data_IF_899009777235
#
_entry.id   IF_899009777235
#
_cell.length_a   1.000
_cell.length_b   1.000
_cell.length_c   1.000
_cell.angle_alpha   90.00
_cell.angle_beta   90.00
_cell.angle_gamma   90.00
#
_symmetry.space_group_name_H-M   'P 1'
#
loop_
_entity.id
_entity.type
_entity.pdbx_description
1 polymer ?
#
# COMPACT_ATOMS: atom_id res chain seq x y z
N UNK A 1 24.47 -3.57 27.12
CA UNK A 1 23.49 -3.53 26.01
C UNK A 1 22.62 -2.59 26.28
N UNK A 2 22.78 -1.42 25.22
CA UNK A 2 21.73 0.38 25.01
C UNK A 2 20.81 -0.46 24.81
N UNK A 3 19.41 0.16 25.02
CA UNK A 3 18.25 -0.11 24.62
C UNK A 3 17.61 0.23 23.20
N UNK A 4 18.69 0.89 22.71
CA UNK A 4 18.24 1.20 21.05
C UNK A 4 18.47 0.08 20.39
N UNK A 5 19.28 -0.85 20.61
CA UNK A 5 18.98 -2.03 19.29
C UNK A 5 18.02 -2.86 19.36
N UNK A 6 17.09 -2.89 20.79
CA UNK A 6 15.95 -3.91 20.83
C UNK A 6 15.05 -3.32 20.41
N UNK A 7 14.80 -2.06 20.12
CA UNK A 7 13.61 -1.20 19.17
C UNK A 7 13.80 -1.61 17.79
N UNK A 8 15.63 -1.15 17.43
CA UNK A 8 15.27 -1.37 15.54
C UNK A 8 15.19 -3.10 15.66
N UNK A 9 15.40 -3.86 15.80
CA UNK A 9 15.64 -5.61 15.80
C UNK A 9 13.80 -6.09 16.04
N UNK A 10 13.46 -5.20 17.19
CA UNK A 10 11.53 -5.09 16.82
C UNK A 10 10.92 -4.71 15.62
N UNK A 11 10.97 -3.63 15.01
CA UNK A 11 10.87 -3.27 14.29
C UNK A 11 11.29 -3.39 12.70
N UNK A 12 12.22 -3.99 13.18
CA UNK A 12 12.93 -4.85 11.49
C UNK A 12 11.81 -6.51 11.49
N UNK A 13 11.56 -6.96 13.07
CA UNK A 13 10.88 -8.22 13.16
C UNK A 13 9.69 -7.82 12.45
N UNK A 14 8.73 -6.88 13.21
CA UNK A 14 7.61 -6.61 12.53
C UNK A 14 7.66 -6.49 11.13
N UNK A 15 8.59 -5.85 10.56
CA UNK A 15 8.16 -5.40 9.30
C UNK A 15 9.12 -6.37 8.16
N UNK A 16 9.34 -7.74 9.08
CA UNK A 16 9.97 -8.74 8.30
C UNK A 16 9.90 -9.70 7.31
N UNK A 17 8.56 -9.54 7.23
CA UNK A 17 7.61 -9.78 5.81
C UNK A 17 7.38 -8.66 5.09
N UNK A 18 7.05 -7.56 5.30
CA UNK A 18 7.11 -6.09 4.22
C UNK A 18 8.24 -6.35 3.54
N UNK A 19 9.46 -6.34 4.34
CA UNK A 19 10.71 -6.36 3.79
C UNK A 19 10.89 -7.34 2.93
N UNK A 20 10.85 -9.18 3.30
CA UNK A 20 11.19 -9.83 2.40
C UNK A 20 10.25 -9.82 1.26
N UNK A 21 8.98 -9.19 1.43
CA UNK A 21 8.05 -8.91 -0.16
C UNK A 21 9.08 -7.63 -1.18
N UNK A 22 9.76 -6.78 -0.37
CA UNK A 22 9.69 -5.61 -1.13
C UNK A 22 11.37 -6.32 -1.88
N UNK A 23 12.08 -7.69 -1.01
CA UNK A 23 13.28 -7.84 -1.47
C UNK A 23 12.83 -8.38 -2.52
N UNK A 24 11.78 -9.02 -2.76
CA UNK A 24 11.28 -10.19 -4.05
C UNK A 24 11.53 -11.31 -3.31
N UNK A 25 11.73 -12.10 -1.98
CA UNK A 25 11.89 -13.31 -1.59
C UNK A 25 10.39 -14.20 -1.33
N UNK A 26 9.43 -13.31 -1.60
CA UNK A 26 8.10 -14.21 -1.27
C UNK A 26 7.73 -14.47 -2.25
N UNK A 27 6.50 -15.58 -2.32
CA UNK A 27 6.12 -16.20 -3.37
C UNK A 27 4.72 -15.03 -4.13
N UNK A 28 4.57 -14.69 -5.35
CA UNK A 28 4.21 -13.96 -6.37
C UNK A 28 2.81 -13.96 -5.69
N UNK A 29 1.59 -15.45 -5.36
CA UNK A 29 0.33 -15.18 -5.12
C UNK A 29 0.19 -14.86 -3.36
N UNK A 30 1.09 -14.98 -3.04
CA UNK A 30 0.94 -13.98 -1.50
C UNK A 30 1.24 -12.68 -0.84
N UNK A 31 2.15 -12.31 -2.19
CA UNK A 31 2.09 -10.52 -2.43
C UNK A 31 0.86 -10.24 -3.02
N UNK A 32 0.51 -10.92 -3.99
CA UNK A 32 -0.51 -10.13 -4.81
C UNK A 32 -2.16 -10.41 -3.94
N UNK A 33 -2.48 -11.84 -3.70
CA UNK A 33 -3.82 -11.79 -2.51
C UNK A 33 -3.40 -11.08 -1.09
N UNK A 34 -2.83 -11.23 -0.70
CA UNK A 34 -2.45 -10.73 0.67
C UNK A 34 -2.19 -9.09 0.83
N UNK A 35 -1.22 -8.88 -0.11
CA UNK A 35 -0.92 -7.29 0.18
C UNK A 35 -1.38 -6.78 -0.89
N UNK A 36 -1.76 -6.72 -2.17
CA UNK A 36 -2.23 -6.37 -3.20
C UNK A 36 -3.64 -6.32 -2.74
N UNK A 37 -4.60 -7.38 -2.33
CA UNK A 37 -6.22 -7.29 -2.31
C UNK A 37 -6.30 -6.88 -0.58
N UNK A 38 -5.92 -7.95 0.55
CA UNK A 38 -7.19 -8.14 1.57
C UNK A 38 -6.24 -6.53 2.31
N UNK A 39 -4.77 -6.06 1.99
CA UNK A 39 -4.29 -4.61 2.79
C UNK A 39 -5.33 -3.48 2.13
N UNK A 40 -5.74 -3.50 0.59
CA UNK A 40 -6.20 -2.51 0.03
C UNK A 40 -7.37 -2.38 0.43
N UNK A 41 -8.14 -3.85 0.83
CA UNK A 41 -9.22 -3.18 1.22
C UNK A 41 -9.66 -2.83 2.69
N UNK A 42 -8.63 -3.36 3.62
CA UNK A 42 -8.29 -2.60 4.71
C UNK A 42 -8.66 -0.83 4.69
N UNK A 43 -7.39 -0.79 3.53
CA UNK A 43 -7.16 0.92 3.57
C UNK A 43 -7.96 1.41 3.11
N UNK A 44 -9.40 0.94 2.18
CA UNK A 44 -10.33 1.76 1.65
C UNK A 44 -11.32 1.64 2.32
N UNK A 45 -11.47 0.49 3.56
CA UNK A 45 -12.73 0.44 4.93
C UNK A 45 -12.23 1.69 5.69
N UNK A 46 -10.89 2.08 5.68
CA UNK A 46 -10.81 3.30 6.92
C UNK A 46 -10.87 4.56 6.24
N UNK A 47 -10.38 4.57 4.66
CA UNK A 47 -11.00 5.90 4.42
C UNK A 47 -12.58 5.86 3.86
N UNK A 48 -13.03 5.03 3.66
CA UNK A 48 -14.48 5.06 3.77
C UNK A 48 -15.33 5.92 5.50
N UNK A 49 -14.37 4.82 6.00
CA UNK A 49 -15.01 5.69 7.73
C UNK A 49 -14.82 6.80 7.96
N UNK A 50 -13.38 7.18 7.70
CA UNK A 50 -12.55 8.62 7.93
C UNK A 50 -13.85 9.83 7.35
N UNK A 51 -14.61 9.54 5.84
CA UNK A 51 -14.93 10.13 5.08
C UNK A 51 -16.72 9.95 5.92
N UNK A 52 -17.26 9.31 6.20
CA UNK A 52 -18.62 9.42 6.83
C UNK A 52 -18.50 10.24 8.83
N UNK A 53 -17.14 9.88 9.21
CA UNK A 53 -16.50 10.71 10.17
C UNK A 53 -16.46 11.97 10.29
N UNK A 54 -16.33 12.24 8.92
CA UNK A 54 -15.81 13.75 8.47
C UNK A 54 -14.56 13.97 9.15
N UNK A 55 -13.72 13.06 9.46
CA UNK A 55 -12.70 13.94 10.14
C UNK A 55 -11.34 13.98 8.88
N UNK A 56 -11.17 15.17 8.58
CA UNK A 56 -10.47 15.94 7.49
C UNK A 56 -8.73 15.38 7.58
N UNK A 57 -8.28 15.56 8.99
CA UNK A 57 -7.07 15.05 9.19
C UNK A 57 -6.90 13.73 9.04
N UNK A 58 -7.60 12.91 9.09
CA UNK A 58 -7.38 11.69 9.01
C UNK A 58 -7.28 11.22 7.64
N UNK A 59 -8.13 11.92 7.00
CA UNK A 59 -8.00 11.25 5.53
C UNK A 59 -6.84 12.16 4.66
N UNK A 60 -6.63 12.92 5.13
CA UNK A 60 -5.25 13.42 4.96
C UNK A 60 -3.82 12.27 5.02
N UNK A 61 -3.85 11.88 5.91
CA UNK A 61 -2.91 10.57 6.62
C UNK A 61 -3.14 9.22 6.26
N UNK A 62 -4.37 9.43 5.54
CA UNK A 62 -4.81 8.01 5.10
C UNK A 62 -4.25 8.08 3.26
N UNK A 63 -4.74 9.21 2.80
CA UNK A 63 -4.14 9.59 1.32
C UNK A 63 -2.71 9.09 1.34
N UNK A 64 -1.88 10.02 2.09
CA UNK A 64 -0.53 10.11 2.11
C UNK A 64 -0.02 8.12 2.29
N UNK A 65 -0.88 7.53 3.37
CA UNK A 65 -0.31 6.37 3.30
C UNK A 65 -0.80 5.38 2.21
N UNK A 66 -2.00 5.62 1.75
CA UNK A 66 -2.58 4.88 0.40
C UNK A 66 -1.34 4.77 -0.97
N UNK A 67 -0.65 6.17 -0.92
CA UNK A 67 0.04 6.66 -1.81
C UNK A 67 1.51 5.71 -1.78
N UNK A 68 1.75 6.16 -0.55
CA UNK A 68 2.84 5.43 -0.20
C UNK A 68 3.31 3.46 -0.27
N UNK A 69 1.72 2.89 0.17
CA UNK A 69 1.57 1.74 0.08
C UNK A 69 1.15 0.88 -1.57
N UNK A 70 0.54 2.15 -2.17
CA UNK A 70 0.88 1.72 -3.64
C UNK A 70 2.32 1.29 -4.42
N UNK A 71 3.17 2.33 -4.18
CA UNK A 71 4.73 2.07 -4.53
C UNK A 71 5.24 0.75 -3.50
N UNK A 72 4.47 0.89 -2.56
CA UNK A 72 5.30 -0.36 -2.30
C UNK A 72 4.85 -1.50 -2.62
N UNK A 73 3.43 -1.85 -2.95
CA UNK A 73 3.07 -2.88 -3.80
C UNK A 73 3.73 -3.17 -5.36
N UNK A 74 3.66 -2.50 -5.87
CA UNK A 74 3.99 -2.19 -7.52
C UNK A 74 5.34 -2.81 -7.49
N UNK A 75 6.64 -2.30 -6.59
CA UNK A 75 7.59 -2.55 -6.13
C UNK A 75 7.94 -4.05 -5.84
N UNK A 76 7.32 -4.65 -4.96
CA UNK A 76 6.95 -5.82 -4.19
C UNK A 76 6.56 -6.93 -5.02
N UNK A 77 5.69 -6.68 -6.16
CA UNK A 77 4.74 -7.40 -6.81
C UNK A 77 6.06 -7.30 -8.57
N UNK A 78 6.46 -6.50 -8.10
CA UNK A 78 7.63 -6.62 -9.42
C UNK A 78 8.53 -7.17 -9.04
N UNK A 79 9.26 -7.54 -8.12
CA UNK A 79 10.58 -8.12 -7.93
C UNK A 79 9.92 -9.68 -7.07
N UNK A 80 8.84 -9.98 -7.07
CA UNK A 80 8.20 -11.33 -6.70
C UNK A 80 7.85 -11.96 -8.32
N UNK A 81 7.11 -11.60 -9.12
CA UNK A 81 6.70 -11.79 -10.30
C UNK A 81 8.19 -13.09 -11.05
N UNK A 82 9.54 -13.10 -11.05
CA UNK A 82 10.20 -13.89 -11.19
C UNK A 82 9.78 -15.32 -10.73
N UNK A 83 9.64 -15.18 -9.40
CA UNK A 83 9.33 -16.19 -8.40
C UNK A 83 7.86 -17.26 -9.02
N UNK A 84 7.34 -16.96 -9.77
CA UNK A 84 6.07 -17.52 -10.46
C UNK A 84 6.41 -17.83 -12.15
N UNK A 85 5.83 -18.85 -12.44
CA UNK A 85 5.60 -18.80 -13.85
C UNK A 85 5.58 -17.57 -14.83
N UNK A 86 6.09 -17.53 -16.02
CA UNK A 86 6.34 -16.30 -16.67
C UNK A 86 4.98 -15.80 -17.29
N UNK A 87 4.26 -16.36 -17.44
CA UNK A 87 2.58 -16.46 -17.84
C UNK A 87 2.00 -14.94 -16.48
N UNK A 88 1.96 -15.72 -15.51
CA UNK A 88 1.55 -15.66 -14.53
C UNK A 88 1.76 -14.11 -13.95
N UNK A 89 3.52 -13.85 -13.45
CA UNK A 89 3.89 -13.23 -13.37
C UNK A 89 4.36 -11.95 -14.09
N UNK A 90 3.77 -11.61 -15.43
CA UNK A 90 3.68 -10.80 -16.40
C UNK A 90 2.48 -10.31 -16.14
N UNK A 91 1.42 -11.13 -16.10
CA UNK A 91 0.03 -11.25 -15.47
C UNK A 91 -0.09 -9.90 -14.55
N UNK A 92 0.70 -10.65 -13.62
CA UNK A 92 0.76 -9.91 -12.74
C UNK A 92 1.25 -8.24 -12.07
N UNK A 93 2.00 -8.36 -12.80
CA UNK A 93 2.88 -6.57 -13.52
C UNK A 93 2.24 -5.85 -13.61
N UNK A 94 1.53 -6.42 -15.04
CA UNK A 94 0.49 -5.72 -15.90
C UNK A 94 -0.61 -4.88 -15.14
N UNK A 95 -1.32 -6.04 -14.52
CA UNK A 95 -2.19 -5.77 -13.84
C UNK A 95 -2.44 -4.69 -12.34
N UNK A 96 -1.06 -4.96 -11.97
CA UNK A 96 -0.49 -4.06 -10.92
C UNK A 96 -0.50 -3.02 -10.83
N UNK A 97 0.51 -2.72 -12.02
CA UNK A 97 0.44 -1.34 -12.92
C UNK A 97 -0.87 -0.80 -13.50
N UNK A 98 -1.72 -0.89 -14.17
CA UNK A 98 -2.94 -0.70 -13.84
C UNK A 98 -3.79 -0.41 -13.11
N UNK A 99 -3.96 -1.42 -12.05
CA UNK A 99 -4.55 -0.72 -10.91
C UNK A 99 -3.83 0.49 -10.00
N UNK A 100 -2.33 0.14 -9.90
CA UNK A 100 -1.70 1.64 -9.43
C UNK A 100 -2.01 2.73 -9.97
N UNK A 101 -1.95 3.11 -11.41
CA UNK A 101 -2.32 4.06 -12.16
C UNK A 101 -3.97 4.44 -11.45
N UNK A 102 -5.03 3.43 -11.64
CA UNK A 102 -6.24 3.69 -11.09
C UNK A 102 -6.30 4.41 -9.63
N UNK A 103 -5.66 3.88 -8.85
CA UNK A 103 -5.36 3.99 -7.32
C UNK A 103 -4.80 5.42 -7.72
N UNK A 104 -3.53 6.04 -8.17
CA UNK A 104 -3.24 6.92 -8.07
C UNK A 104 -4.13 8.41 -8.45
N UNK A 105 -4.99 8.09 -9.52
CA UNK A 105 -6.21 8.67 -9.99
C UNK A 105 -7.14 8.84 -8.47
N UNK A 106 -7.42 8.04 -8.32
CA UNK A 106 -8.34 8.08 -6.69
C UNK A 106 -8.00 8.97 -5.86
N UNK A 107 -6.61 8.70 -5.77
CA UNK A 107 -6.13 9.25 -4.81
C UNK A 107 -5.70 10.78 -4.82
N UNK A 108 -5.80 11.26 -6.18
CA UNK A 108 -5.20 12.74 -6.69
C UNK A 108 -6.84 13.10 -6.46
N UNK A 109 -8.01 12.79 -7.08
CA UNK A 109 -9.81 13.30 -6.86
C UNK A 109 -9.83 13.31 -5.19
N UNK A 110 -9.84 12.71 -4.53
CA UNK A 110 -9.91 12.62 -3.23
C UNK A 110 -9.45 13.70 -2.86
N UNK A 111 -7.98 13.86 -2.68
CA UNK A 111 -7.32 15.02 -2.48
C UNK A 111 -7.64 16.63 -3.01
N UNK A 112 -8.02 16.45 -3.91
CA UNK A 112 -9.12 17.65 -4.39
C UNK A 112 -9.75 18.04 -3.41
N UNK A 113 -10.90 16.81 -3.53
CA UNK A 113 -12.09 17.37 -3.05
C UNK A 113 -11.56 17.57 -1.58
N UNK A 114 -10.66 17.05 -0.92
CA UNK A 114 -10.40 17.23 0.43
C UNK A 114 -10.07 18.59 0.52
N UNK A 115 -8.94 19.22 -0.51
CA UNK A 115 -9.27 20.57 -1.01
C UNK A 115 -9.70 21.61 -0.55
N UNK A 116 -10.57 21.14 -1.27
CA UNK A 116 -11.83 22.01 -1.84
C UNK A 116 -13.12 22.08 -0.73
N UNK A 117 -12.95 20.90 0.36
CA UNK A 117 -13.54 20.94 1.68
C UNK A 117 -13.01 21.79 2.87
N UNK A 118 -11.83 21.98 2.76
CA UNK A 118 -10.44 22.93 3.37
C UNK A 118 -11.32 24.18 3.13
N UNK A 119 -11.51 24.37 1.73
CA UNK A 119 -11.08 25.84 1.01
C UNK A 119 -12.84 26.87 1.24
N UNK A 120 -13.53 25.53 1.50
CA UNK A 120 -15.46 25.79 1.99
C UNK A 120 -15.30 25.76 3.45
N UNK A 121 -14.48 25.82 4.37
CA UNK A 121 -14.79 25.84 5.58
C UNK A 121 -15.54 26.55 5.86
#
# INVERSE_FOLDING_TARGET
MTKGESGKSLFALFFAPELRAWQGEMALPVVFWGYGVATSMVLVILHGTALDAGQLAFQQVLILISAAYTVFILVAIWRCAPNANVFWGTLARWLTVAWGLNTAFVLFFLQIELGMRYAHG
#
